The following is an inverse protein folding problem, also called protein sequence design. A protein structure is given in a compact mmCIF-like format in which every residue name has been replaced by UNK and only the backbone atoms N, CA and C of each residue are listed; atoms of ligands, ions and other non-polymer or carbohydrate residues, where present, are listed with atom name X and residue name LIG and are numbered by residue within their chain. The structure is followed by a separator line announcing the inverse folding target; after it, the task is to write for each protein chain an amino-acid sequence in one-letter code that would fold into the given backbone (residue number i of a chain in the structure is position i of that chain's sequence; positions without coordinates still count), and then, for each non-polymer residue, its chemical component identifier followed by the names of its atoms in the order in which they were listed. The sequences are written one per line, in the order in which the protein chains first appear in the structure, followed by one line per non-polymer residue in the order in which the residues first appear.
data_IF_322875816895
#
_entry.id   IF_322875816895
#
_cell.length_a   1.000
_cell.length_b   1.000
_cell.length_c   1.000
_cell.angle_alpha   90.00
_cell.angle_beta   90.00
_cell.angle_gamma   90.00
#
_symmetry.space_group_name_H-M   'P 1'
#
loop_
_entity.id
_entity.type
_entity.pdbx_description
1 polymer ?
#
# COMPACT_ATOMS: atom_id res chain seq x y z
N UNK A 1 -8.50 18.78 -32.31
CA UNK A 1 -8.96 18.49 -30.54
C UNK A 1 -7.77 17.35 -30.46
N UNK A 2 -6.75 18.03 -29.63
CA UNK A 2 -5.65 17.26 -29.09
C UNK A 2 -6.64 16.27 -27.53
N UNK A 3 -6.48 15.26 -27.82
CA UNK A 3 -7.10 14.61 -26.40
C UNK A 3 -6.36 14.30 -25.23
N UNK A 4 -5.88 15.81 -24.21
CA UNK A 4 -4.70 14.93 -23.60
C UNK A 4 -4.91 13.77 -22.90
N UNK A 5 -4.99 12.70 -22.94
CA UNK A 5 -4.41 11.46 -22.58
C UNK A 5 -4.68 11.80 -20.93
N UNK A 6 -5.05 11.22 -20.41
CA UNK A 6 -5.13 11.67 -18.54
C UNK A 6 -4.41 10.80 -18.65
N UNK A 7 -2.71 10.29 -18.28
CA UNK A 7 -2.39 9.27 -17.57
C UNK A 7 -2.97 8.91 -16.51
N UNK A 8 -3.31 7.58 -16.82
CA UNK A 8 -3.68 6.28 -15.64
C UNK A 8 -2.97 5.95 -15.07
N UNK A 9 -2.92 6.04 -13.45
CA UNK A 9 -2.23 6.02 -12.80
C UNK A 9 -1.50 3.92 -12.77
N UNK A 10 -0.83 3.23 -12.82
CA UNK A 10 -0.43 2.21 -12.74
C UNK A 10 -0.21 1.74 -11.72
N UNK A 11 -1.54 0.60 -10.76
CA UNK A 11 -1.09 -0.20 -9.51
C UNK A 11 -0.85 -1.51 -10.06
N UNK A 12 -0.09 -1.68 -9.54
CA UNK A 12 0.21 -3.53 -9.29
C UNK A 12 0.14 -3.66 -7.91
N UNK A 13 -0.76 -4.59 -7.18
CA UNK A 13 -0.92 -5.46 -6.29
C UNK A 13 0.61 -6.27 -6.23
N UNK A 14 0.96 -6.30 -4.93
CA UNK A 14 2.47 -7.54 -4.54
C UNK A 14 2.32 -8.27 -3.26
N UNK A 15 1.39 -8.11 -2.63
CA UNK A 15 0.76 -9.05 -1.82
C UNK A 15 -0.33 -8.57 -1.05
N UNK A 16 -0.86 -9.19 -0.04
CA UNK A 16 -2.24 -9.01 1.29
C UNK A 16 -1.27 -9.78 2.53
N UNK A 17 -1.76 -8.88 3.60
CA UNK A 17 -1.97 -9.50 4.98
C UNK A 17 -3.81 -9.58 5.13
N UNK A 18 -4.12 -10.54 6.53
CA UNK A 18 -5.17 -10.24 6.58
C UNK A 18 -5.07 -10.03 8.07
N UNK A 19 -5.89 -8.72 8.44
CA UNK A 19 -5.90 -7.75 9.42
C UNK A 19 -7.19 -8.79 10.39
N UNK A 20 -8.10 -8.81 9.96
CA UNK A 20 -9.60 -9.54 10.52
C UNK A 20 -10.23 -10.31 9.75
N UNK A 21 -11.38 -10.79 9.88
CA UNK A 21 -12.09 -11.37 9.02
C UNK A 21 -12.72 -10.22 8.19
N UNK A 22 -12.83 -9.27 8.30
CA UNK A 22 -13.34 -8.01 7.59
C UNK A 22 -12.09 -7.15 6.93
N UNK A 23 -10.85 -7.65 7.03
CA UNK A 23 -9.74 -6.70 6.68
C UNK A 23 -8.77 -6.88 6.29
N UNK A 24 -8.17 -6.28 5.23
CA UNK A 24 -6.63 -7.22 4.73
C UNK A 24 -5.41 -5.90 4.53
N UNK A 25 -4.35 -5.56 4.98
CA UNK A 25 -3.66 -4.92 4.32
C UNK A 25 -3.26 -5.07 2.89
N UNK A 26 -3.43 -4.85 2.14
CA UNK A 26 -2.80 -4.51 0.87
C UNK A 26 -1.65 -3.72 0.18
N UNK A 27 -0.90 -4.29 -0.40
CA UNK A 27 0.64 -3.87 -0.34
C UNK A 27 0.38 -3.81 -1.93
N UNK A 28 0.68 -2.45 -2.55
CA UNK A 28 0.61 -2.28 -4.24
C UNK A 28 1.76 -0.86 -4.10
N UNK A 29 2.36 -1.88 -5.90
CA UNK A 29 3.33 -0.37 -6.09
C UNK A 29 2.53 0.60 -7.16
N UNK A 30 2.86 1.81 -7.17
CA UNK A 30 2.04 2.55 -7.82
C UNK A 30 2.87 3.52 -8.66
N UNK A 31 2.68 3.31 -10.12
CA UNK A 31 3.63 4.04 -11.26
C UNK A 31 4.83 3.72 -11.06
N UNK A 32 5.22 2.35 -10.42
CA UNK A 32 6.77 2.10 -9.97
C UNK A 32 7.49 2.73 -9.03
N UNK A 33 7.06 3.95 -8.95
CA UNK A 33 7.37 5.03 -7.74
C UNK A 33 7.13 4.96 -6.47
N UNK A 34 6.30 4.46 -6.13
CA UNK A 34 5.83 4.39 -4.43
C UNK A 34 4.73 3.24 -3.95
N UNK A 35 5.38 2.58 -2.89
CA UNK A 35 4.70 1.69 -2.23
C UNK A 35 3.35 1.86 -1.70
N UNK A 36 2.18 1.70 -1.96
CA UNK A 36 1.25 1.94 -0.89
C UNK A 36 0.64 0.76 -0.15
N UNK A 37 0.45 1.22 1.33
CA UNK A 37 -0.12 0.09 2.20
C UNK A 37 -1.39 0.51 2.25
N UNK A 38 -2.38 -0.37 2.09
CA UNK A 38 -3.56 0.30 2.03
C UNK A 38 -4.68 -1.02 2.55
N UNK A 39 -5.58 -0.47 3.57
CA UNK A 39 -6.67 -1.54 4.47
C UNK A 39 -7.17 -1.42 3.35
N UNK A 40 -7.83 -2.61 3.16
CA UNK A 40 -9.18 -3.05 2.41
C UNK A 40 -10.26 -3.92 3.24
N UNK A 41 -11.57 -3.19 2.82
CA UNK A 41 -12.54 -4.13 3.90
C UNK A 41 -13.86 -4.47 2.47
N UNK A 42 -14.14 -5.72 3.46
CA UNK A 42 -14.99 -6.79 3.29
C UNK A 42 -16.19 -7.06 4.09
N UNK A 43 -17.04 -5.74 3.60
CA UNK A 43 -18.93 -5.67 3.88
C UNK A 43 -19.49 -6.44 3.10
N UNK A 44 -20.94 -6.82 3.91
CA UNK A 44 -22.14 -6.68 2.74
C UNK A 44 -22.46 -5.32 1.67
N UNK A 45 -22.25 -4.70 2.10
CA UNK A 45 -22.24 -2.92 1.63
C UNK A 45 -21.03 -2.41 1.05
N UNK A 46 -19.95 -2.75 1.20
CA UNK A 46 -18.87 -2.35 0.65
C UNK A 46 -17.68 -3.25 0.67
N UNK A 47 -17.14 -3.47 -0.68
CA UNK A 47 -15.58 -4.27 -1.28
C UNK A 47 -14.77 -3.53 -1.42
N UNK A 48 -13.74 -3.01 -0.93
CA UNK A 48 -12.73 -2.11 -2.16
C UNK A 48 -11.83 -1.04 -0.53
N UNK A 49 -10.57 -0.59 -1.35
CA UNK A 49 -9.73 0.22 -0.77
C UNK A 49 -10.76 1.10 0.28
N UNK A 50 -10.03 1.20 1.60
CA UNK A 50 -10.32 2.41 2.31
C UNK A 50 -9.13 3.56 2.14
N UNK A 51 -9.78 4.95 2.77
CA UNK A 51 -8.54 5.97 3.04
C UNK A 51 -7.77 5.87 3.97
N UNK A 52 -7.73 4.53 4.83
CA UNK A 52 -6.71 4.32 5.63
C UNK A 52 -5.28 3.99 4.98
N UNK A 53 -4.42 4.53 4.90
CA UNK A 53 -2.97 4.27 3.81
C UNK A 53 -2.16 4.62 4.36
N UNK A 54 -0.83 3.88 4.37
CA UNK A 54 0.59 4.46 3.89
C UNK A 54 1.57 4.74 3.16
N UNK A 55 1.78 5.71 2.28
CA UNK A 55 2.00 5.17 0.55
C UNK A 55 3.82 6.31 0.98
N UNK A 56 4.64 5.41 0.50
CA UNK A 56 5.88 5.72 0.65
C UNK A 56 6.48 5.62 -1.41
N UNK A 57 7.44 6.75 -1.41
CA UNK A 57 8.31 7.00 -2.07
C UNK A 57 8.75 6.12 -2.19
N UNK A 58 9.73 5.54 -3.68
CA UNK A 58 11.23 4.90 -2.99
C UNK A 58 12.30 5.58 -3.25
N UNK A 59 12.08 7.12 -3.78
CA UNK A 59 13.25 7.93 -4.24
C UNK A 59 13.57 8.84 -2.91
N UNK A 60 12.74 8.99 -1.97
CA UNK A 60 12.79 9.78 -0.95
C UNK A 60 13.66 8.77 0.66
N UNK A 61 14.04 8.00 0.00
CA UNK A 61 14.45 6.86 1.36
C UNK A 61 13.30 6.48 2.62
N UNK A 62 12.09 7.26 2.54
CA UNK A 62 11.54 6.66 3.68
C UNK A 62 11.42 5.71 3.70
N UNK A 63 11.09 4.04 2.36
CA UNK A 63 10.78 3.76 2.78
C UNK A 63 12.07 2.75 3.31
N UNK A 64 12.72 2.89 3.57
CA UNK A 64 14.45 2.23 3.63
C UNK A 64 14.38 2.54 5.00
N UNK A 65 14.04 3.84 5.81
CA UNK A 65 13.90 3.97 7.18
C UNK A 65 12.70 3.42 7.94
N UNK A 66 11.83 3.24 7.06
CA UNK A 66 10.49 2.56 7.38
C UNK A 66 10.76 1.16 7.87
N UNK A 67 11.42 0.10 6.50
CA UNK A 67 12.14 -1.00 6.71
C UNK A 67 13.22 -1.38 8.20
N UNK A 68 14.03 -0.39 8.24
CA UNK A 68 14.86 -0.74 9.26
C UNK A 68 13.87 -0.51 10.49
N UNK A 69 12.71 0.40 10.76
CA UNK A 69 11.78 0.41 11.63
C UNK A 69 11.03 -0.91 12.68
N UNK A 70 10.71 -1.93 11.10
CA UNK A 70 10.35 -3.06 11.33
C UNK A 70 11.43 -4.10 11.52
N UNK A 71 12.53 -4.10 11.23
CA UNK A 71 13.11 -5.21 11.72
C UNK A 71 13.67 -4.52 12.89
N UNK A 72 14.11 -3.22 13.51
CA UNK A 72 13.93 -3.46 14.82
C UNK A 72 12.78 -3.73 15.77
N UNK A 73 11.58 -3.35 15.10
CA UNK A 73 10.36 -4.22 15.82
C UNK A 73 10.49 -5.88 16.01
N UNK A 74 10.53 -6.21 14.83
CA UNK A 74 10.87 -7.75 14.43
C UNK A 74 11.96 -8.29 15.76
N UNK A 75 13.02 -7.79 15.96
CA UNK A 75 13.88 -8.01 17.27
C UNK A 75 13.61 -7.88 18.49
N UNK A 76 12.71 -7.17 18.92
CA UNK A 76 12.09 -7.07 20.12
C UNK A 76 11.46 -8.21 20.57
N UNK A 77 10.68 -9.25 19.44
CA UNK A 77 10.13 -10.50 20.10
C UNK A 77 10.36 -12.07 19.12
N UNK A 78 11.86 -11.70 18.97
CA UNK A 78 12.65 -12.78 19.07
C UNK A 78 13.51 -13.04 20.46
#
# INVERSE_FOLDING_TARGET
NIMNKIKQTEQKEIGRVKLSDTQELVASIVDNEKLDLRVFVKTDSYTGATRRDLTFCFFDGTWRKFKRLVHKMDKVYE
#
